data_IF_785391464080
#
_entry.id   IF_785391464080
#
_cell.length_a   1.000
_cell.length_b   1.000
_cell.length_c   1.000
_cell.angle_alpha   90.00
_cell.angle_beta   90.00
_cell.angle_gamma   90.00
#
_symmetry.space_group_name_H-M   'P 1'
#
loop_
_entity.id
_entity.type
_entity.pdbx_description
1 polymer ?
#
# COMPACT_ATOMS: atom_id res chain seq x y z
N UNK A 1 -26.51 11.13 -10.94
CA UNK A 1 -26.39 9.23 -11.20
C UNK A 1 -25.83 9.06 -12.59
N UNK A 2 -26.66 9.75 -13.96
CA UNK A 2 -25.86 9.73 -15.07
C UNK A 2 -24.34 10.14 -15.40
N UNK A 3 -23.78 10.89 -14.76
CA UNK A 3 -22.57 11.87 -14.67
C UNK A 3 -21.53 10.62 -14.17
N UNK A 4 -21.93 9.64 -13.03
CA UNK A 4 -20.63 9.35 -12.82
C UNK A 4 -20.47 7.70 -13.63
N UNK A 5 -21.55 7.36 -14.62
CA UNK A 5 -21.57 5.91 -14.91
C UNK A 5 -20.82 6.57 -16.37
N UNK A 6 -20.68 8.21 -17.25
CA UNK A 6 -20.01 8.64 -18.32
C UNK A 6 -18.37 8.60 -17.86
N UNK A 7 -18.31 8.60 -16.59
CA UNK A 7 -16.58 8.46 -16.02
C UNK A 7 -15.93 7.48 -16.87
N UNK A 8 -14.74 7.98 -17.66
CA UNK A 8 -13.41 7.57 -18.30
C UNK A 8 -12.79 6.47 -17.28
N UNK A 9 -12.52 7.41 -16.15
CA UNK A 9 -11.81 6.02 -15.22
C UNK A 9 -13.11 5.44 -14.19
N UNK A 10 -12.46 4.17 -13.75
CA UNK A 10 -13.66 3.56 -13.21
C UNK A 10 -13.64 3.63 -11.16
N UNK A 11 -12.73 4.45 -11.13
CA UNK A 11 -12.35 4.76 -9.73
C UNK A 11 -12.63 6.30 -9.40
N UNK A 12 -13.46 6.85 -10.84
CA UNK A 12 -14.49 7.90 -10.11
C UNK A 12 -15.85 7.23 -10.81
N UNK A 13 -16.11 6.25 -11.42
CA UNK A 13 -17.04 5.66 -11.50
C UNK A 13 -17.55 4.29 -11.14
N UNK A 14 -17.59 3.59 -11.12
CA UNK A 14 -18.13 2.02 -10.89
C UNK A 14 -17.35 2.14 -9.37
N UNK A 15 -16.13 2.76 -8.73
CA UNK A 15 -15.57 2.29 -7.65
C UNK A 15 -15.36 3.12 -7.04
N UNK A 16 -16.40 4.55 -7.33
CA UNK A 16 -16.22 5.38 -6.61
C UNK A 16 -16.66 5.87 -4.77
N UNK A 17 -17.38 4.87 -4.93
CA UNK A 17 -17.78 4.60 -3.59
C UNK A 17 -17.20 4.11 -2.44
N UNK A 18 -16.33 3.28 -2.96
CA UNK A 18 -14.96 2.60 -2.28
C UNK A 18 -13.82 3.78 -2.04
N UNK A 19 -13.12 4.46 -2.96
CA UNK A 19 -12.11 5.50 -2.50
C UNK A 19 -12.72 6.95 -2.36
N UNK A 20 -14.25 7.53 -2.04
CA UNK A 20 -14.09 8.53 -1.82
C UNK A 20 -13.27 9.37 -0.74
N UNK A 21 -12.86 8.56 0.31
CA UNK A 21 -11.92 8.91 1.23
C UNK A 21 -10.52 9.63 0.56
N UNK A 22 -10.17 8.87 -0.42
CA UNK A 22 -9.40 9.48 -1.40
C UNK A 22 -9.14 10.81 -1.96
N UNK A 23 -10.32 11.07 -1.89
CA UNK A 23 -10.87 12.81 -2.90
C UNK A 23 -10.56 13.91 -2.07
N UNK A 24 -10.27 13.76 -1.16
CA UNK A 24 -9.33 14.62 -0.09
C UNK A 24 -8.35 15.31 -0.12
N UNK A 25 -7.26 14.44 -0.65
CA UNK A 25 -6.35 14.65 -0.72
C UNK A 25 -5.71 14.40 -2.47
N UNK A 26 -6.21 13.92 -3.04
CA UNK A 26 -5.69 13.78 -4.74
C UNK A 26 -6.23 14.83 -5.62
N UNK A 27 -7.64 15.08 -5.07
CA UNK A 27 -8.54 15.74 -6.22
C UNK A 27 -7.44 17.08 -6.53
N UNK A 28 -8.46 18.35 -7.87
CA UNK A 28 -7.87 19.07 -7.77
C UNK A 28 -8.27 20.42 -6.95
N UNK A 29 -9.34 19.69 -6.28
CA UNK A 29 -10.10 20.86 -4.82
C UNK A 29 -8.83 20.75 -3.59
N UNK A 30 -8.54 18.95 -3.48
CA UNK A 30 -7.60 18.79 -2.34
C UNK A 30 -6.14 19.28 -2.68
N UNK A 31 -5.88 19.47 -4.14
CA UNK A 31 -4.43 20.09 -4.49
C UNK A 31 -4.30 21.73 -3.84
N UNK A 32 -5.58 22.37 -4.04
CA UNK A 32 -6.11 23.56 -3.64
C UNK A 32 -6.03 23.82 -2.39
N UNK A 33 -6.50 22.96 -1.75
CA UNK A 33 -6.73 23.42 -0.29
C UNK A 33 -5.46 22.98 0.53
N UNK A 34 -4.55 22.05 -0.10
CA UNK A 34 -3.24 22.07 0.57
C UNK A 34 -2.28 23.46 0.09
N UNK A 35 -2.44 23.49 -1.28
CA UNK A 35 -1.69 25.41 -1.50
C UNK A 35 -1.87 25.65 -0.66
N UNK A 36 -3.37 26.58 -0.18
CA UNK A 36 -3.71 27.43 0.65
C UNK A 36 -3.15 27.27 1.81
N UNK A 37 -2.90 26.25 2.58
CA UNK A 37 -2.56 25.46 3.99
C UNK A 37 -1.34 26.43 3.65
N UNK A 38 -0.03 25.65 2.94
CA UNK A 38 1.17 25.97 2.90
C UNK A 38 1.55 27.49 2.95
N UNK A 39 0.57 28.21 1.47
CA UNK A 39 0.85 30.04 1.55
C UNK A 39 0.22 30.53 3.09
N UNK A 40 -1.03 30.02 3.44
CA UNK A 40 -1.16 30.79 4.40
C UNK A 40 -0.08 30.42 5.85
N UNK A 41 -0.10 29.59 6.17
CA UNK A 41 1.17 28.95 7.00
C UNK A 41 2.47 29.86 7.20
N UNK A 42 2.84 29.75 5.61
CA UNK A 42 3.95 30.39 5.65
C UNK A 42 4.18 31.59 5.23
N UNK A 43 3.20 32.63 5.15
CA UNK A 43 2.63 34.08 5.71
C UNK A 43 2.61 34.33 7.26
N UNK A 44 2.37 33.37 7.99
CA UNK A 44 2.04 33.17 9.41
C UNK A 44 3.53 33.31 10.23
N UNK A 45 4.11 32.24 9.17
CA UNK A 45 5.35 31.99 9.72
C UNK A 45 6.26 33.22 9.49
N UNK A 46 6.33 34.60 8.53
CA UNK A 46 6.78 35.15 8.55
C UNK A 46 6.63 36.24 9.35
N UNK A 47 5.43 36.52 9.81
CA UNK A 47 4.89 37.01 10.94
C UNK A 47 5.61 36.78 12.48
N UNK A 48 6.42 35.82 12.53
CA UNK A 48 7.14 35.23 13.78
C UNK A 48 8.80 35.79 13.83
N UNK A 49 8.67 36.26 12.71
CA UNK A 49 10.34 36.36 12.76
C UNK A 49 10.35 37.88 12.25
N UNK A 50 11.17 39.06 12.93
CA UNK A 50 11.01 40.36 12.85
C UNK A 50 11.58 41.26 11.72
N UNK A 51 10.83 40.39 10.91
CA UNK A 51 10.43 41.43 9.62
C UNK A 51 10.00 42.95 9.55
N UNK A 52 10.57 43.59 9.28
CA UNK A 52 10.14 45.32 9.84
C UNK A 52 8.27 45.89 9.57
N UNK A 53 8.54 45.55 8.23
CA UNK A 53 7.34 45.40 7.55
C UNK A 53 5.87 44.54 8.38
N UNK A 54 6.26 43.56 8.61
CA UNK A 54 5.06 42.17 9.53
C UNK A 54 5.14 42.77 10.71
N UNK A 55 5.96 43.47 11.39
CA UNK A 55 6.16 44.22 13.14
C UNK A 55 4.63 44.25 13.78
N UNK A 56 3.88 45.16 12.92
CA UNK A 56 2.75 45.68 13.29
C UNK A 56 2.00 44.85 12.64
N UNK A 57 1.93 43.32 12.49
CA UNK A 57 1.06 42.73 12.00
C UNK A 57 0.16 42.42 13.21
N UNK A 58 -1.20 41.94 13.45
CA UNK A 58 -1.94 41.59 14.47
C UNK A 58 -2.26 39.85 14.65
N UNK A 59 -1.41 39.26 15.38
CA UNK A 59 -1.36 37.92 15.63
C UNK A 59 -2.65 37.32 15.40
N UNK A 60 -3.67 37.87 16.19
CA UNK A 60 -4.91 37.86 16.28
C UNK A 60 -5.86 37.32 15.27
N UNK A 61 -5.57 37.68 13.80
CA UNK A 61 -6.12 37.09 13.10
C UNK A 61 -5.45 36.03 12.07
N UNK A 62 -4.34 36.03 12.91
CA UNK A 62 -3.60 34.07 12.52
C UNK A 62 -5.43 33.33 12.25
N UNK A 63 -6.19 33.30 12.88
CA UNK A 63 -7.78 32.54 13.10
C UNK A 63 -8.10 32.35 11.96
N UNK A 64 -8.63 33.91 11.32
CA UNK A 64 -9.10 33.81 10.32
C UNK A 64 -8.19 33.97 9.48
N UNK A 65 -7.00 34.04 8.94
CA UNK A 65 -6.25 33.37 8.17
C UNK A 65 -6.35 31.92 7.66
N UNK A 66 -6.14 31.41 8.64
CA UNK A 66 -6.30 29.62 8.84
C UNK A 66 -7.89 29.34 8.39
N UNK A 67 -9.02 30.14 8.77
CA UNK A 67 -10.49 29.69 7.93
C UNK A 67 -10.12 29.98 6.45
N UNK A 68 -8.88 30.44 5.81
CA UNK A 68 -9.31 30.37 4.55
C UNK A 68 -8.89 28.80 3.41
N UNK A 69 -8.33 28.30 4.34
CA UNK A 69 -8.29 26.73 4.24
C UNK A 69 -9.33 25.65 5.30
N UNK A 70 -9.32 25.79 6.16
CA UNK A 70 -10.24 25.63 7.30
C UNK A 70 -11.23 25.19 6.63
N UNK A 71 -12.14 26.29 6.05
CA UNK A 71 -13.47 26.44 5.38
C UNK A 71 -13.11 26.43 4.24
N UNK A 72 -12.90 26.05 3.03
CA UNK A 72 -12.52 25.67 2.12
C UNK A 72 -13.79 24.98 1.08
N UNK A 73 -14.38 25.02 0.27
CA UNK A 73 -15.36 25.28 0.00
C UNK A 73 -15.65 24.84 -1.66
N UNK A 74 -15.99 23.79 -2.36
CA UNK A 74 -16.38 23.52 -3.94
C UNK A 74 -16.60 25.18 -4.73
N UNK A 75 -17.32 26.01 -4.74
CA UNK A 75 -16.94 27.14 -4.65
C UNK A 75 -16.25 27.92 -4.34
N UNK A 76 -15.47 28.07 -3.20
CA UNK A 76 -14.21 28.67 -2.87
C UNK A 76 -13.38 28.05 -4.29
N UNK A 77 -13.12 27.04 -4.44
CA UNK A 77 -12.32 26.05 -5.68
C UNK A 77 -12.43 26.80 -7.12
N UNK A 78 -14.24 26.98 -7.48
CA UNK A 78 -14.64 27.46 -8.51
C UNK A 78 -13.77 28.79 -9.04
N UNK A 79 -14.16 29.55 -7.96
CA UNK A 79 -13.54 30.88 -7.66
C UNK A 79 -11.99 30.75 -8.41
N UNK A 80 -11.20 30.04 -7.40
CA UNK A 80 -9.67 29.86 -7.63
C UNK A 80 -9.30 29.00 -9.76
N UNK A 81 -10.20 28.83 -10.26
CA UNK A 81 -10.29 28.04 -11.54
C UNK A 81 -10.80 29.32 -12.80
N UNK A 82 -11.67 30.24 -12.08
CA UNK A 82 -12.22 31.39 -12.65
C UNK A 82 -11.16 32.23 -12.60
N UNK A 83 -10.24 32.64 -11.91
CA UNK A 83 -9.21 33.42 -11.60
C UNK A 83 -7.60 32.29 -12.60
N UNK A 84 -7.76 31.28 -12.41
CA UNK A 84 -6.52 30.39 -13.50
C UNK A 84 -7.20 30.32 -14.94
N UNK A 85 -8.60 30.70 -15.04
CA UNK A 85 -9.17 30.97 -16.72
C UNK A 85 -8.33 32.31 -17.21
N UNK A 86 -7.77 33.35 -16.51
CA UNK A 86 -7.58 34.34 -17.20
C UNK A 86 -6.18 34.27 -17.28
N UNK A 87 -5.12 33.80 -16.43
CA UNK A 87 -3.94 33.78 -16.20
C UNK A 87 -3.17 32.91 -16.35
N UNK A 88 -3.69 31.69 -16.63
CA UNK A 88 -3.28 30.45 -17.15
C UNK A 88 -1.91 29.93 -16.04
N UNK A 89 -2.44 30.19 -15.06
CA UNK A 89 -1.29 29.62 -13.94
C UNK A 89 -1.66 29.11 -12.17
N UNK A 90 -1.86 27.88 -12.64
CA UNK A 90 -2.69 27.40 -11.14
C UNK A 90 -2.40 28.34 -10.13
N UNK A 91 -0.79 27.86 -9.46
CA UNK A 91 -0.52 28.67 -7.60
C UNK A 91 -0.95 29.79 -8.17
N UNK A 92 -0.52 30.94 -9.43
CA UNK A 92 -1.13 32.05 -9.16
C UNK A 92 -2.44 32.84 -8.80
N UNK A 93 -2.68 31.77 -9.45
CA UNK A 93 -4.68 31.83 -8.58
C UNK A 93 -5.08 31.88 -7.45
N UNK A 94 -3.94 30.74 -6.51
CA UNK A 94 -3.90 30.95 -5.42
C UNK A 94 -3.58 31.93 -4.59
N UNK A 95 -2.42 32.47 -5.06
CA UNK A 95 -1.94 33.90 -4.88
C UNK A 95 -3.22 35.03 -4.74
N UNK A 96 -3.78 35.05 -5.97
CA UNK A 96 -4.81 36.15 -6.43
C UNK A 96 -6.21 35.79 -5.02
N UNK A 97 -5.95 34.55 -4.72
CA UNK A 97 -7.83 33.76 -3.79
C UNK A 97 -7.08 34.53 -2.71
N UNK A 98 -6.00 34.67 -2.04
CA UNK A 98 -5.70 34.74 -0.72
C UNK A 98 -5.76 36.24 -0.61
N UNK A 99 -5.01 37.03 -1.64
CA UNK A 99 -4.95 38.11 -1.98
C UNK A 99 -6.12 38.97 -1.70
N UNK A 100 -7.39 38.05 -2.06
CA UNK A 100 -8.64 38.68 -2.43
C UNK A 100 -9.69 38.76 -0.81
N UNK A 101 -9.15 37.65 0.05
CA UNK A 101 -9.24 37.49 1.52
C UNK A 101 -8.60 38.16 2.86
N UNK A 102 -6.97 38.77 1.79
CA UNK A 102 -6.65 39.84 2.72
C UNK A 102 -7.38 41.12 2.64
N UNK A 103 -8.05 41.51 1.40
CA UNK A 103 -8.51 42.74 1.25
C UNK A 103 -10.10 42.94 2.23
N UNK A 104 -10.65 41.41 2.54
CA UNK A 104 -11.87 41.21 3.17
C UNK A 104 -11.35 41.24 4.96
N UNK A 105 -10.43 41.17 4.84
CA UNK A 105 -10.08 41.11 6.11
C UNK A 105 -9.65 42.27 6.79
N UNK A 106 -9.09 43.56 6.05
CA UNK A 106 -8.28 45.08 6.54
C UNK A 106 -6.52 44.56 6.32
N UNK A 107 -6.19 43.58 5.46
CA UNK A 107 -4.64 43.21 5.86
C UNK A 107 -3.90 43.46 4.44
N UNK A 108 -4.44 44.73 3.67
CA UNK A 108 -4.15 45.32 2.60
C UNK A 108 -2.76 45.52 2.68
N UNK A 109 -2.03 46.52 3.48
CA UNK A 109 -0.96 46.61 3.98
C UNK A 109 0.35 45.38 4.00
N UNK A 110 -0.16 44.12 3.84
CA UNK A 110 0.49 43.08 4.25
C UNK A 110 -0.10 41.71 3.08
N UNK A 111 -0.23 42.41 1.73
CA UNK A 111 -0.76 41.58 0.70
C UNK A 111 0.52 41.14 -0.19
N UNK A 112 1.25 42.20 -0.18
CA UNK A 112 2.48 41.62 -0.64
C UNK A 112 3.24 41.07 -0.41
N UNK A 113 2.89 40.49 0.66
CA UNK A 113 3.93 38.86 1.42
C UNK A 113 3.37 38.16 1.35
N UNK A 114 2.16 37.78 0.71
CA UNK A 114 1.58 36.75 0.16
C UNK A 114 2.37 35.60 -0.99
N UNK A 115 3.13 34.78 -0.91
CA UNK A 115 4.06 34.05 -1.68
C UNK A 115 5.47 34.21 -1.56
N UNK A 116 6.18 35.65 -0.59
CA UNK A 116 7.01 36.27 -0.78
C UNK A 116 8.36 35.50 -1.20
N UNK A 117 8.77 35.92 -1.92
CA UNK A 117 10.18 35.49 -2.59
C UNK A 117 9.94 33.96 -3.18
N UNK A 118 8.97 33.27 -3.07
CA UNK A 118 8.64 32.03 -3.32
C UNK A 118 8.35 31.54 -4.91
N UNK A 119 8.98 30.37 -5.00
CA UNK A 119 8.11 29.67 -6.59
C UNK A 119 7.25 28.80 -6.19
N UNK A 120 6.41 28.52 -7.63
CA UNK A 120 5.47 27.54 -7.39
C UNK A 120 5.23 26.54 -7.08
N UNK A 121 6.98 25.87 -6.90
CA UNK A 121 7.06 24.50 -6.78
C UNK A 121 7.79 24.52 -4.71
N UNK A 122 7.80 25.26 -4.19
CA UNK A 122 7.85 25.54 -2.42
C UNK A 122 6.80 25.75 -2.55
N UNK A 123 5.64 25.77 -3.13
CA UNK A 123 4.10 24.86 -2.69
C UNK A 123 4.07 23.74 -3.17
N UNK A 124 4.18 23.66 -4.12
CA UNK A 124 3.70 21.94 -5.09
C UNK A 124 4.61 21.11 -3.98
N UNK A 125 5.78 21.60 -3.97
CA UNK A 125 6.85 20.09 -3.35
C UNK A 125 6.76 20.50 -1.75
N UNK A 126 5.75 20.77 -1.07
CA UNK A 126 5.23 20.57 0.29
C UNK A 126 3.90 20.35 -0.12
N UNK A 127 2.99 20.59 -0.72
CA UNK A 127 1.48 20.41 -0.57
C UNK A 127 1.14 18.68 -1.29
N UNK A 128 2.03 18.82 -2.15
CA UNK A 128 1.70 17.29 -2.52
C UNK A 128 2.74 16.33 -1.45
N UNK A 129 3.92 16.13 -1.16
CA UNK A 129 4.10 15.84 0.16
C UNK A 129 2.97 15.57 1.52
N UNK A 130 2.36 16.75 1.57
CA UNK A 130 1.44 16.65 3.00
C UNK A 130 0.19 15.87 2.45
N UNK A 131 -0.10 16.39 0.96
CA UNK A 131 -1.49 14.91 0.68
C UNK A 131 -0.93 13.90 0.56
N UNK A 132 0.34 13.54 0.21
CA UNK A 132 0.53 11.55 0.13
C UNK A 132 0.63 11.19 1.45
N UNK A 133 1.03 12.08 2.09
CA UNK A 133 1.35 11.97 3.74
C UNK A 133 0.28 11.59 4.40
N UNK A 134 -0.69 12.71 4.31
CA UNK A 134 -1.97 12.18 5.02
C UNK A 134 -2.63 11.16 4.66
N UNK A 135 -3.03 10.71 3.28
CA UNK A 135 -3.54 9.79 2.65
C UNK A 135 -2.93 8.31 3.17
N UNK A 136 -1.70 8.60 3.16
CA UNK A 136 -1.30 6.93 3.66
C UNK A 136 -1.26 6.86 4.95
N UNK A 137 -1.21 8.15 5.94
CA UNK A 137 -1.27 7.56 7.32
C UNK A 137 -3.06 7.43 7.20
N UNK A 138 -3.93 8.20 6.80
CA UNK A 138 -5.78 8.17 7.06
C UNK A 138 -6.15 7.12 6.82
N UNK A 139 -5.62 7.09 5.38
CA UNK A 139 -6.44 5.77 4.59
C UNK A 139 -6.01 4.15 4.15
N UNK A 140 -4.64 4.87 3.52
CA UNK A 140 -3.37 3.36 2.90
C UNK A 140 -3.52 2.70 4.70
N UNK A 141 -3.06 3.00 5.66
CA UNK A 141 -2.39 2.31 6.74
C UNK A 141 -3.36 1.72 7.34
N UNK A 142 -4.20 2.44 7.91
CA UNK A 142 -5.89 1.59 8.51
C UNK A 142 -6.21 0.42 7.78
N UNK A 143 -6.31 0.45 6.44
CA UNK A 143 -7.06 -0.87 5.53
C UNK A 143 -5.92 -1.75 5.33
N UNK A 144 -4.61 -1.36 5.24
CA UNK A 144 -3.65 -2.55 4.92
C UNK A 144 -3.62 -3.28 7.16
N UNK A 145 -4.06 -2.37 8.24
CA UNK A 145 -3.70 -2.98 9.14
C UNK A 145 -5.29 -4.26 9.44
N UNK A 146 -6.11 -3.41 8.89
CA UNK A 146 -7.67 -4.48 8.61
C UNK A 146 -7.25 -5.98 8.00
N UNK A 147 -6.38 -5.76 6.94
CA UNK A 147 -5.87 -6.89 6.25
C UNK A 147 -5.24 -7.51 6.93
N UNK A 148 -4.30 -7.11 7.48
CA UNK A 148 -3.20 -7.67 8.91
C UNK A 148 -3.71 -8.57 9.98
N UNK A 149 -4.80 -7.72 10.69
CA UNK A 149 -5.59 -8.14 11.31
C UNK A 149 -6.69 -9.48 10.92
N UNK A 150 -7.64 -9.33 9.66
CA UNK A 150 -8.26 -10.70 9.57
C UNK A 150 -7.30 -11.49 9.38
N UNK A 151 -6.07 -11.45 8.38
CA UNK A 151 -5.24 -12.11 7.98
C UNK A 151 -5.10 -13.40 9.35
N UNK A 152 -4.38 -12.48 10.62
CA UNK A 152 -4.06 -13.20 11.53
C UNK A 152 -4.78 -13.96 12.65
N UNK A 153 -6.68 -13.39 12.02
CA UNK A 153 -7.31 -13.77 13.11
C UNK A 153 -7.71 -15.56 12.58
N UNK A 154 -7.51 -15.54 10.99
CA UNK A 154 -7.47 -16.46 10.30
C UNK A 154 -6.87 -17.32 10.50
N UNK A 155 -5.33 -17.24 10.48
CA UNK A 155 -4.41 -18.38 10.84
C UNK A 155 -4.03 -18.60 12.01
N UNK A 156 -4.61 -18.18 12.83
CA UNK A 156 -5.27 -18.67 13.84
C UNK A 156 -5.98 -19.31 14.60
N UNK A 157 -7.20 -19.14 13.81
CA UNK A 157 -8.02 -20.15 14.23
C UNK A 157 -7.94 -21.46 12.92
N UNK A 158 -7.14 -21.55 11.85
CA UNK A 158 -6.31 -22.33 10.73
C UNK A 158 -5.21 -23.20 11.86
N UNK A 159 -4.05 -22.55 12.65
CA UNK A 159 -3.89 -22.91 13.35
C UNK A 159 -3.43 -24.59 13.50
N UNK A 160 -4.28 -25.54 13.84
CA UNK A 160 -4.16 -26.50 13.57
C UNK A 160 -4.47 -27.83 12.94
N UNK A 161 -4.89 -26.88 11.38
CA UNK A 161 -5.33 -27.86 10.64
C UNK A 161 -3.97 -28.05 9.48
N UNK A 162 -3.99 -29.21 9.63
CA UNK A 162 -2.38 -29.64 8.76
C UNK A 162 -2.92 -29.68 7.15
N UNK A 163 -2.54 -29.72 6.47
CA UNK A 163 -2.80 -29.41 4.46
C UNK A 163 -1.18 -30.09 3.95
N UNK A 164 -1.78 -30.53 2.65
CA UNK A 164 -0.71 -30.97 1.78
C UNK A 164 -0.43 -29.68 1.21
N UNK A 165 1.10 -29.95 1.26
CA UNK A 165 1.76 -28.65 0.66
C UNK A 165 1.78 -29.09 -1.33
N UNK A 166 2.03 -27.91 -1.84
CA UNK A 166 2.40 -28.28 -3.25
C UNK A 166 3.57 -27.41 -3.45
N UNK A 167 4.51 -27.66 -4.17
CA UNK A 167 5.70 -27.47 -5.28
C UNK A 167 5.78 -27.48 -6.57
N UNK A 168 6.23 -26.60 -7.15
CA UNK A 168 5.67 -26.91 -8.72
C UNK A 168 4.31 -27.70 -8.90
N UNK A 169 3.51 -27.26 -8.01
CA UNK A 169 2.22 -28.02 -8.63
C UNK A 169 1.61 -29.51 -7.90
N UNK A 170 2.92 -30.19 -7.85
CA UNK A 170 2.66 -31.69 -6.99
C UNK A 170 2.33 -31.56 -5.37
N UNK A 171 2.20 -32.50 -4.95
CA UNK A 171 1.95 -32.91 -3.55
C UNK A 171 3.47 -33.23 -3.13
N UNK A 172 3.43 -32.39 -1.76
CA UNK A 172 4.94 -32.11 -1.12
C UNK A 172 4.45 -32.19 0.16
N UNK A 173 5.96 -32.57 1.25
CA UNK A 173 5.87 -32.30 2.78
C UNK A 173 4.22 -31.65 3.34
N UNK A 174 4.01 -32.38 4.08
CA UNK A 174 2.73 -31.06 4.43
C UNK A 174 3.19 -30.11 5.51
N UNK A 175 2.11 -29.31 5.59
CA UNK A 175 2.10 -28.05 6.43
C UNK A 175 1.09 -27.84 7.15
N UNK A 176 0.58 -26.85 7.56
CA UNK A 176 -0.36 -26.09 8.52
C UNK A 176 -1.11 -25.24 7.87
N UNK A 177 -2.24 -24.63 7.87
CA UNK A 177 -3.41 -23.80 6.80
C UNK A 177 -2.64 -22.42 7.16
N UNK A 178 -2.72 -22.49 8.98
CA UNK A 178 -2.55 -21.16 9.65
C UNK A 178 -1.22 -20.94 9.23
N UNK A 179 0.17 -21.50 9.45
CA UNK A 179 1.12 -21.07 8.86
C UNK A 179 1.29 -21.23 7.44
N UNK A 180 0.48 -21.35 6.53
CA UNK A 180 0.78 -20.40 4.87
C UNK A 180 0.23 -19.41 5.36
N UNK A 181 -0.60 -19.00 6.05
CA UNK A 181 -1.53 -17.58 5.80
C UNK A 181 -0.18 -16.46 6.92
N UNK A 182 0.59 -17.13 7.73
CA UNK A 182 1.62 -16.31 8.49
C UNK A 182 2.69 -15.87 7.92
N UNK A 183 2.92 -16.82 6.50
CA UNK A 183 4.13 -16.35 5.50
C UNK A 183 3.75 -14.82 4.99
N UNK A 184 2.49 -14.66 5.15
CA UNK A 184 2.05 -13.12 4.20
C UNK A 184 1.90 -12.16 5.12
N UNK A 185 1.72 -12.59 5.92
CA UNK A 185 1.35 -11.38 7.54
C UNK A 185 2.84 -11.26 7.98
N UNK A 186 3.55 -11.93 7.89
CA UNK A 186 5.72 -11.64 8.13
C UNK A 186 5.84 -10.96 6.97
N UNK A 187 5.47 -11.06 5.96
CA UNK A 187 5.91 -10.33 4.44
C UNK A 187 5.72 -9.32 4.53
N UNK A 188 4.26 -9.06 4.87
CA UNK A 188 3.60 -7.63 4.83
C UNK A 188 4.38 -6.49 6.06
N UNK A 189 4.32 -7.35 7.35
CA UNK A 189 5.31 -7.04 8.11
C UNK A 189 6.49 -5.97 7.99
N UNK A 190 6.91 -6.81 7.21
CA UNK A 190 8.49 -6.64 6.89
C UNK A 190 8.91 -5.47 6.21
N UNK A 191 7.28 -5.23 5.10
CA UNK A 191 7.67 -4.20 4.00
C UNK A 191 7.13 -2.82 4.25
N UNK A 192 5.58 -3.12 5.35
CA UNK A 192 5.49 -2.11 5.94
C UNK A 192 5.94 -1.28 7.10
N UNK A 193 7.11 -2.73 7.82
CA UNK A 193 8.43 -1.76 8.25
C UNK A 193 9.05 -0.31 7.91
N UNK A 194 9.70 -1.43 6.18
CA UNK A 194 10.48 -0.17 5.58
C UNK A 194 9.40 0.98 5.09
N UNK A 195 8.29 0.84 4.76
CA UNK A 195 7.92 1.75 4.07
C UNK A 195 7.81 3.04 5.37
N UNK A 196 7.36 2.20 6.74
CA UNK A 196 7.14 3.86 7.23
C UNK A 196 8.45 4.52 8.24
N UNK A 197 9.77 3.63 7.58
CA UNK A 197 11.36 4.52 7.82
C UNK A 197 11.06 5.41 6.70
N UNK A 198 10.62 5.43 5.52
CA UNK A 198 10.66 6.66 4.56
C UNK A 198 10.30 7.73 4.72
N UNK A 199 11.11 8.96 4.92
CA UNK A 199 10.59 10.59 5.29
C UNK A 199 10.22 10.79 4.28
N UNK A 200 9.05 11.86 4.19
CA UNK A 200 8.24 12.51 3.52
C UNK A 200 8.98 13.99 3.54
N UNK A 201 9.97 14.16 2.09
CA UNK A 201 10.47 14.64 1.88
C UNK A 201 9.87 16.57 1.30
N UNK A 202 10.57 17.40 1.46
CA UNK A 202 10.11 18.74 0.45
C UNK A 202 11.14 19.41 0.24
N UNK A 203 11.09 20.18 -0.61
CA UNK A 203 11.65 21.29 -1.28
C UNK A 203 11.03 22.55 -0.91
N UNK A 204 11.53 23.35 0.06
CA UNK A 204 11.54 24.83 0.13
C UNK A 204 12.65 25.73 0.39
N UNK A 205 13.00 26.33 -0.85
CA UNK A 205 14.10 27.13 -0.98
C UNK A 205 14.12 28.42 -2.40
N UNK A 206 13.06 28.87 -2.99
CA UNK A 206 12.49 29.87 -4.24
C UNK A 206 13.16 29.14 -5.79
N UNK A 207 13.32 30.02 -5.99
CA UNK A 207 12.99 29.86 -8.26
C UNK A 207 14.28 28.81 -8.38
N UNK A 208 15.47 28.56 -7.74
CA UNK A 208 16.66 27.60 -8.12
C UNK A 208 17.20 26.77 -7.07
N UNK A 209 16.43 26.94 -5.83
CA UNK A 209 17.13 26.03 -4.59
C UNK A 209 17.90 27.03 -3.38
N UNK A 210 18.05 28.15 -3.89
CA UNK A 210 19.20 29.29 -3.25
C UNK A 210 18.37 30.36 -2.81
N UNK A 211 17.23 30.83 -2.38
CA UNK A 211 16.64 31.66 -1.78
C UNK A 211 17.09 33.16 -2.24
N UNK A 212 17.53 33.21 -3.40
CA UNK A 212 18.33 34.21 -4.25
C UNK A 212 17.03 35.15 -3.90
N UNK A 213 16.17 35.62 -3.82
CA UNK A 213 14.74 36.54 -3.89
C UNK A 213 14.45 36.95 -2.66
N UNK A 214 14.72 35.80 -1.31
CA UNK A 214 14.20 36.09 -0.14
C UNK A 214 16.41 36.67 0.77
N UNK A 215 16.92 36.59 -0.19
CA UNK A 215 18.63 36.96 0.72
C UNK A 215 18.56 38.52 -0.06
N UNK A 216 18.14 38.46 -1.13
CA UNK A 216 18.33 40.37 -1.56
C UNK A 216 17.65 41.48 -1.14
N UNK A 217 16.77 40.83 -0.41
CA UNK A 217 15.63 41.18 0.19
C UNK A 217 15.41 41.61 1.56
N UNK A 218 16.69 40.41 2.28
CA UNK A 218 16.74 40.76 3.62
C UNK A 218 17.79 39.92 3.73
N UNK A 219 18.93 40.25 3.66
CA UNK A 219 20.55 39.58 3.72
C UNK A 219 20.72 39.35 4.62
N UNK A 220 20.24 39.44 6.20
CA UNK A 220 20.66 39.28 7.80
C UNK A 220 19.60 38.24 8.31
N UNK A 221 18.39 37.52 7.69
CA UNK A 221 17.41 36.56 7.74
C UNK A 221 18.39 35.66 7.65
N UNK A 222 18.61 34.45 8.40
CA UNK A 222 19.08 33.12 8.59
C UNK A 222 17.64 32.27 7.88
N UNK A 223 17.71 32.67 6.28
CA UNK A 223 16.53 31.62 5.83
C UNK A 223 16.35 30.70 5.49
N UNK A 224 17.60 29.80 5.90
CA UNK A 224 18.24 28.42 5.91
C UNK A 224 17.22 27.62 6.96
N UNK A 225 18.00 28.20 8.50
CA UNK A 225 17.12 27.94 9.92
C UNK A 225 16.04 27.93 9.68
N UNK A 226 15.04 29.61 9.37
CA UNK A 226 13.51 29.93 8.63
C UNK A 226 13.18 28.54 8.05
N UNK A 227 13.51 28.36 7.40
CA UNK A 227 12.85 27.20 6.19
C UNK A 227 12.78 25.75 6.82
N UNK A 228 13.95 25.64 7.71
CA UNK A 228 14.05 24.12 8.16
C UNK A 228 13.36 23.83 9.64
N UNK A 229 12.67 25.32 10.18
CA UNK A 229 11.65 25.08 11.39
C UNK A 229 10.50 25.24 10.77
N UNK A 230 10.37 25.97 9.10
CA UNK A 230 8.90 26.35 8.62
C UNK A 230 8.50 24.48 7.97
N UNK A 231 9.47 23.62 7.31
CA UNK A 231 8.90 22.58 6.95
C UNK A 231 8.79 21.83 8.06
N UNK A 232 9.68 21.64 9.24
CA UNK A 232 9.49 20.41 9.71
C UNK A 232 8.72 20.42 10.76
N UNK A 233 8.40 22.22 11.01
CA UNK A 233 7.59 22.21 12.61
C UNK A 233 6.33 22.74 12.21
N UNK A 234 6.02 23.55 10.90
CA UNK A 234 4.74 23.72 10.38
C UNK A 234 4.22 22.58 9.56
N UNK A 235 4.80 22.15 8.87
CA UNK A 235 4.28 21.12 7.76
C UNK A 235 4.10 19.70 8.06
N UNK A 236 5.66 19.67 9.16
CA UNK A 236 5.71 18.13 9.46
C UNK A 236 6.42 16.91 8.32
N UNK A 237 7.48 17.92 7.39
CA UNK A 237 7.97 17.21 6.24
C UNK A 237 9.61 17.32 6.52
N UNK A 238 10.25 16.49 6.14
CA UNK A 238 11.58 16.72 5.94
C UNK A 238 12.55 17.60 4.97
N UNK A 239 13.25 19.07 5.30
CA UNK A 239 13.53 19.85 4.29
C UNK A 239 14.89 19.30 3.33
N UNK A 240 14.49 19.33 2.25
CA UNK A 240 15.80 18.94 1.52
C UNK A 240 16.71 20.31 1.28
N UNK A 241 18.11 20.68 1.70
CA UNK A 241 18.69 21.59 1.63
C UNK A 241 19.37 21.79 0.05
N UNK A 242 19.67 20.74 -0.77
CA UNK A 242 19.96 21.21 -1.47
C UNK A 242 19.61 20.68 -3.02
N UNK A 243 18.43 21.54 -3.68
CA UNK A 243 17.56 21.18 -4.79
C UNK A 243 17.70 22.07 -5.76
N UNK A 244 17.16 21.49 -6.73
CA UNK A 244 17.10 22.63 -7.98
C UNK A 244 15.37 23.44 -7.52
N UNK A 245 15.12 24.10 -8.60
CA UNK A 245 13.61 24.17 -8.63
C UNK A 245 12.49 23.15 -7.79
N UNK A 246 12.61 22.03 -8.11
CA UNK A 246 11.74 20.63 -7.90
C UNK A 246 12.66 19.76 -6.53
N UNK A 247 11.73 19.57 -5.45
CA UNK A 247 12.92 18.45 -4.77
C UNK A 247 12.91 17.32 -5.41
N UNK A 248 13.50 15.95 -4.62
CA UNK A 248 14.18 15.44 -5.25
C UNK A 248 13.52 13.94 -6.15
N UNK A 249 12.05 13.80 -5.64
CA UNK A 249 11.56 13.15 -5.61
C UNK A 249 12.19 11.30 -5.30
N UNK A 250 13.05 11.07 -5.07
CA UNK A 250 13.88 9.84 -4.70
C UNK A 250 12.78 9.44 -2.92
N UNK A 251 12.53 10.10 -2.20
CA UNK A 251 11.67 9.34 -1.25
C UNK A 251 10.19 9.22 -1.93
N UNK A 252 9.43 9.84 -2.81
CA UNK A 252 8.41 9.64 -3.02
C UNK A 252 8.81 7.95 -4.13
N UNK A 253 9.26 8.11 -4.84
CA UNK A 253 10.13 6.85 -5.63
C UNK A 253 9.87 5.86 -4.58
N UNK A 254 10.59 5.84 -3.82
CA UNK A 254 11.55 4.81 -2.77
C UNK A 254 9.83 4.30 -2.13
N UNK A 255 9.08 5.51 -1.53
CA UNK A 255 7.48 5.19 -1.15
C UNK A 255 6.33 4.50 -2.14
N UNK A 256 7.13 4.92 -3.16
CA UNK A 256 5.70 4.01 -4.28
C UNK A 256 6.48 2.76 -4.64
N UNK A 257 7.88 2.40 -4.75
CA UNK A 257 8.51 0.72 -4.39
C UNK A 257 7.85 0.04 -3.46
N UNK A 258 7.74 0.71 -2.03
CA UNK A 258 7.31 0.14 -1.04
C UNK A 258 5.80 -0.50 -1.36
N UNK A 259 5.10 0.70 -1.61
CA UNK A 259 3.70 0.54 -1.67
C UNK A 259 3.24 -0.73 -2.84
N UNK A 260 4.22 -0.75 -4.14
CA UNK A 260 4.18 -1.57 -5.28
C UNK A 260 4.63 -3.07 -4.24
N UNK A 261 5.65 -3.45 -3.51
CA UNK A 261 6.02 -4.34 -2.67
C UNK A 261 5.10 -5.16 -1.61
N UNK A 262 4.50 -4.43 -1.16
CA UNK A 262 3.20 -4.64 -0.25
C UNK A 262 2.38 -5.29 -1.56
N UNK A 263 2.07 -4.65 -2.54
CA UNK A 263 0.96 -4.84 -3.59
C UNK A 263 1.59 -6.12 -3.87
N UNK A 264 2.43 -6.59 -4.61
CA UNK A 264 3.57 -7.70 -4.96
C UNK A 264 2.98 -9.09 -3.96
N UNK A 265 3.05 -8.84 -2.29
CA UNK A 265 2.59 -9.97 -1.75
C UNK A 265 1.31 -9.94 -1.58
N UNK A 266 0.23 -9.01 -1.55
CA UNK A 266 -1.23 -9.17 -1.67
C UNK A 266 -1.50 -9.99 -3.16
N UNK A 267 -0.69 -9.64 -4.14
CA UNK A 267 -0.90 -9.91 -5.10
C UNK A 267 -0.93 -11.60 -5.14
N UNK A 268 0.29 -12.11 -4.73
CA UNK A 268 0.67 -13.81 -4.14
C UNK A 268 -0.40 -14.49 -3.68
N UNK A 269 -0.91 -13.75 -2.56
CA UNK A 269 -2.01 -14.27 -1.65
C UNK A 269 -3.46 -14.22 -2.19
N UNK A 270 -3.87 -13.55 -3.53
CA UNK A 270 -5.31 -13.30 -4.20
C UNK A 270 -4.91 -14.72 -5.07
N UNK A 271 -3.60 -15.18 -5.36
CA UNK A 271 -3.64 -16.31 -6.59
C UNK A 271 -3.74 -17.25 -5.54
N UNK A 272 -2.62 -17.69 -3.86
CA UNK A 272 -2.50 -19.23 -3.52
C UNK A 272 -4.13 -19.21 -2.98
N UNK A 273 -4.99 -18.08 -2.60
CA UNK A 273 -6.38 -18.29 -1.85
C UNK A 273 -7.02 -18.25 -3.14
N UNK A 274 -7.25 -17.62 -4.29
CA UNK A 274 -7.82 -18.26 -5.51
C UNK A 274 -7.69 -19.98 -6.24
N UNK A 275 -6.61 -20.51 -5.65
CA UNK A 275 -5.96 -21.84 -6.18
C UNK A 275 -6.60 -22.73 -5.28
N UNK A 276 -6.50 -21.81 -3.96
CA UNK A 276 -7.27 -23.38 -2.38
C UNK A 276 -8.59 -23.30 -2.94
N UNK A 277 -9.16 -22.16 -3.09
CA UNK A 277 -11.04 -22.41 -3.48
C UNK A 277 -11.00 -23.02 -4.97
N UNK A 278 -10.29 -23.07 -6.09
CA UNK A 278 -10.22 -23.87 -6.77
C UNK A 278 -9.79 -25.31 -6.86
N UNK A 279 -9.33 -25.85 -5.46
CA UNK A 279 -9.13 -27.37 -4.89
C UNK A 279 -9.97 -27.85 -3.84
N UNK A 280 -11.14 -26.68 -4.01
CA UNK A 280 -12.05 -27.09 -2.59
C UNK A 280 -11.57 -27.23 -1.55
N UNK A 281 -10.53 -26.56 -1.34
CA UNK A 281 -10.18 -26.47 0.51
C UNK A 281 -10.81 -25.31 0.80
N UNK A 282 -11.19 -23.78 0.21
CA UNK A 282 -12.10 -23.20 0.75
C UNK A 282 -13.88 -23.28 0.07
N UNK A 283 -14.65 -23.25 1.03
CA UNK A 283 -16.26 -22.59 0.62
C UNK A 283 -16.54 -21.03 0.89
N UNK A 284 -17.22 -20.94 -0.13
CA UNK A 284 -17.50 -19.07 0.12
C UNK A 284 -18.51 -19.00 0.18
N UNK A 285 -19.17 -17.98 1.87
CA UNK A 285 -20.51 -17.70 1.95
C UNK A 285 -21.34 -17.15 1.10
N UNK A 286 -22.60 -17.58 0.91
CA UNK A 286 -23.29 -17.42 -0.16
C UNK A 286 -24.14 -16.11 0.56
N UNK A 287 -24.09 -15.24 -0.22
CA UNK A 287 -25.49 -14.07 -0.21
C UNK A 287 -26.53 -14.60 -0.71
N UNK A 288 -27.41 -14.67 -0.02
CA UNK A 288 -28.99 -15.73 -1.03
C UNK A 288 -29.66 -15.05 -2.52
N UNK A 289 -29.32 -13.16 -2.50
CA UNK A 289 -29.75 -12.21 -3.52
C UNK A 289 -28.23 -12.19 -4.21
N UNK A 290 -26.68 -13.22 -3.67
CA UNK A 290 -26.30 -12.49 -5.29
C UNK A 290 -26.47 -13.79 -6.37
N UNK A 291 -25.75 -13.35 -7.68
CA UNK A 291 -25.99 -14.24 -8.20
C UNK A 291 -24.64 -14.85 -8.76
N UNK A 292 -24.39 -15.73 -8.69
CA UNK A 292 -22.56 -16.62 -9.63
C UNK A 292 -22.01 -16.37 -10.35
N UNK A 293 -23.44 -16.54 -11.36
CA UNK A 293 -23.02 -17.03 -12.84
C UNK A 293 -24.45 -16.75 -13.37
N UNK A 294 -24.40 -16.10 -14.53
CA UNK A 294 -25.52 -15.68 -15.14
C UNK A 294 -26.72 -17.22 -15.97
N UNK A 295 -25.57 -18.24 -16.12
CA UNK A 295 -26.04 -19.29 -16.88
C UNK A 295 -25.73 -20.88 -15.74
N UNK A 296 -24.91 -20.61 -14.60
CA UNK A 296 -25.11 -21.78 -13.67
C UNK A 296 -25.42 -21.35 -12.16
N UNK A 297 -26.63 -21.88 -12.03
CA UNK A 297 -27.12 -20.84 -10.73
C UNK A 297 -26.41 -21.78 -9.23
N UNK A 298 -25.73 -22.89 -9.26
CA UNK A 298 -24.73 -23.29 -8.22
C UNK A 298 -23.50 -22.95 -8.27
N UNK A 299 -22.77 -21.70 -9.03
CA UNK A 299 -21.50 -21.28 -9.72
C UNK A 299 -21.16 -20.49 -8.15
N UNK A 300 -20.62 -20.34 -7.55
CA UNK A 300 -19.54 -19.23 -6.71
C UNK A 300 -18.35 -18.79 -6.44
N UNK A 301 -17.85 -17.91 -7.50
CA UNK A 301 -16.89 -17.33 -7.62
C UNK A 301 -16.02 -16.80 -6.96
N UNK A 302 -14.76 -16.74 -6.88
CA UNK A 302 -13.97 -15.91 -6.04
C UNK A 302 -13.33 -14.70 -6.50
N UNK A 303 -14.74 -13.93 -6.85
CA UNK A 303 -14.54 -12.48 -7.76
C UNK A 303 -14.14 -11.51 -7.12
N UNK A 304 -13.95 -11.55 -5.38
CA UNK A 304 -13.33 -10.34 -4.56
C UNK A 304 -11.60 -10.64 -4.92
N UNK A 305 -11.17 -11.83 -4.70
CA UNK A 305 -9.68 -11.82 -4.89
C UNK A 305 -9.20 -11.57 -6.18
N UNK A 306 -10.14 -11.97 -7.30
CA UNK A 306 -9.70 -11.36 -8.81
C UNK A 306 -9.94 -10.07 -9.39
N UNK A 307 -10.92 -9.73 -8.65
CA UNK A 307 -11.09 -7.94 -8.38
C UNK A 307 -9.37 -7.63 -7.88
N UNK A 308 -9.32 -7.93 -6.96
CA UNK A 308 -8.08 -7.44 -5.91
C UNK A 308 -6.89 -7.55 -7.05
N UNK A 309 -6.34 -9.05 -7.16
CA UNK A 309 -5.74 -9.16 -8.31
C UNK A 309 -5.53 -8.02 -9.49
N UNK A 310 -6.57 -7.96 -10.24
CA UNK A 310 -6.79 -6.87 -11.63
C UNK A 310 -6.27 -5.49 -11.05
N UNK A 311 -6.88 -4.83 -9.84
CA UNK A 311 -6.46 -3.72 -9.44
C UNK A 311 -4.87 -3.13 -8.54
N UNK A 312 -4.08 -4.79 -8.03
CA UNK A 312 -2.78 -4.46 -7.50
C UNK A 312 -1.88 -4.52 -8.93
N UNK A 313 -2.48 -5.03 -10.01
CA UNK A 313 -1.72 -4.76 -11.16
C UNK A 313 -1.72 -3.40 -12.06
N UNK A 314 -2.58 -2.78 -12.07
CA UNK A 314 -2.73 -1.22 -12.16
C UNK A 314 -1.91 -0.42 -11.87
N UNK A 315 -1.99 -0.72 -10.28
CA UNK A 315 -1.65 0.23 -9.46
C UNK A 315 0.40 0.12 -9.21
N UNK A 316 0.39 -1.12 -9.64
CA UNK A 316 1.70 -1.23 -9.72
C UNK A 316 2.13 -0.98 -10.88
N UNK A 317 1.60 -1.10 -11.95
CA UNK A 317 2.21 0.02 -13.60
C UNK A 317 2.68 1.54 -13.09
N UNK A 318 1.50 1.73 -12.85
CA UNK A 318 1.42 3.32 -12.13
C UNK A 318 2.54 3.60 -11.40
N UNK A 319 2.79 2.95 -10.30
CA UNK A 319 3.71 2.85 -8.99
C UNK A 319 5.30 3.03 -9.82
N UNK A 320 5.74 2.32 -10.91
CA UNK A 320 6.74 2.00 -11.61
C UNK A 320 7.16 2.98 -12.37
N UNK A 321 5.89 3.37 -13.42
CA UNK A 321 6.01 4.42 -14.22
C UNK A 321 6.63 5.93 -12.87
N UNK A 322 5.56 6.10 -11.90
CA UNK A 322 6.28 6.86 -11.48
C UNK A 322 7.66 7.23 -10.69
N UNK A 323 7.74 6.30 -9.98
CA UNK A 323 9.19 5.90 -9.16
C UNK A 323 10.61 5.94 -10.29
N UNK A 324 10.03 5.73 -11.30
CA UNK A 324 11.03 5.90 -12.49
C UNK A 324 11.46 7.32 -13.21
N UNK A 325 10.12 7.50 -13.25
CA UNK A 325 10.06 9.21 -14.34
C UNK A 325 10.11 10.22 -13.53
N UNK A 326 9.47 10.52 -12.03
CA UNK A 326 9.66 11.49 -11.39
C UNK A 326 10.62 11.89 -11.03
N UNK A 327 12.15 11.55 -10.54
CA UNK A 327 13.02 11.66 -9.99
C UNK A 327 14.53 12.60 -11.28
N UNK A 328 13.68 11.95 -12.45
CA UNK A 328 14.52 12.79 -13.87
C UNK A 328 13.79 13.77 -14.49
N UNK A 329 14.30 15.22 -14.15
CA UNK A 329 14.24 16.05 -15.01
C UNK A 329 15.56 16.93 -15.53
N UNK A 330 15.19 17.95 -16.41
CA UNK A 330 15.99 18.53 -17.59
C UNK A 330 17.03 19.36 -16.85
N UNK A 331 18.18 19.58 -16.33
CA UNK A 331 18.85 20.83 -15.34
C UNK A 331 18.08 21.07 -14.49
N UNK A 332 17.85 22.25 -14.04
CA UNK A 332 16.85 22.71 -12.41
C UNK A 332 15.36 22.12 -12.97
N UNK A 333 15.24 21.90 -14.07
CA UNK A 333 14.01 21.06 -13.59
C UNK A 333 13.42 21.03 -15.44
N UNK A 334 12.33 20.54 -15.84
CA UNK A 334 11.24 20.53 -16.60
C UNK A 334 9.81 20.17 -16.09
N UNK A 335 8.57 20.30 -16.80
CA UNK A 335 7.07 20.57 -16.19
C UNK A 335 6.72 19.42 -16.39
N UNK A 336 7.26 18.30 -16.48
CA UNK A 336 6.51 16.88 -16.91
C UNK A 336 6.28 16.40 -15.99
N UNK A 337 7.07 16.65 -14.41
CA UNK A 337 6.55 16.19 -13.05
C UNK A 337 5.29 16.51 -12.67
N UNK A 338 4.67 17.48 -13.21
CA UNK A 338 3.53 18.46 -12.66
C UNK A 338 2.49 17.65 -12.92
N UNK A 339 2.08 17.05 -14.46
CA UNK A 339 0.96 16.29 -15.04
C UNK A 339 0.95 15.07 -14.12
N UNK A 340 2.04 14.45 -13.77
CA UNK A 340 2.39 12.84 -13.33
C UNK A 340 2.10 12.98 -11.98
N UNK A 341 2.59 14.45 -11.06
CA UNK A 341 1.83 14.40 -9.90
C UNK A 341 0.55 14.29 -9.20
N UNK A 342 -0.37 14.38 -10.44
CA UNK A 342 -2.02 14.63 -10.47
C UNK A 342 -2.17 13.16 -10.65
N UNK A 343 -1.46 12.18 -10.93
CA UNK A 343 -1.61 11.05 -10.84
C UNK A 343 -1.55 10.24 -9.62
N UNK A 344 -1.03 10.77 -8.56
CA UNK A 344 -0.18 9.81 -7.54
C UNK A 344 -1.83 9.37 -6.68
N UNK A 345 -2.94 9.73 -6.61
CA UNK A 345 -4.22 9.40 -6.17
C UNK A 345 -4.27 8.11 -6.66
N UNK A 346 -4.27 8.01 -8.13
CA UNK A 346 -4.58 6.76 -8.83
C UNK A 346 -4.43 5.35 -8.57
N UNK A 347 -3.06 5.04 -8.18
CA UNK A 347 -2.30 3.67 -8.06
C UNK A 347 -2.56 3.41 -6.62
N UNK A 348 -3.04 4.54 -6.11
CA UNK A 348 -3.14 4.30 -4.23
C UNK A 348 -4.91 4.53 -4.52
N UNK A 349 -6.12 5.02 -5.29
CA UNK A 349 -7.13 4.09 -5.50
C UNK A 349 -7.55 2.79 -5.75
N UNK A 350 -6.47 2.41 -6.35
CA UNK A 350 -6.88 1.04 -7.16
C UNK A 350 -6.08 -0.13 -6.34
N UNK A 351 -4.98 0.08 -5.71
CA UNK A 351 -4.90 -0.14 -4.47
C UNK A 351 -5.89 -0.25 -3.03
N UNK A 352 -6.53 0.83 -2.75
CA UNK A 352 -7.47 0.76 -1.99
C UNK A 352 -8.90 -0.28 -2.34
N UNK A 353 -9.38 -0.49 -3.38
CA UNK A 353 -10.19 -0.73 -4.14
C UNK A 353 -9.65 -2.43 -3.97
N UNK A 354 -8.28 -2.89 -4.22
CA UNK A 354 -7.72 -4.00 -4.07
C UNK A 354 -7.75 -4.35 -2.69
N UNK A 355 -7.63 -3.47 -1.44
CA UNK A 355 -7.30 -3.96 0.15
C UNK A 355 -8.98 -4.28 0.32
N UNK A 356 -9.95 -3.18 -0.01
CA UNK A 356 -10.98 -3.65 0.46
C UNK A 356 -12.14 -4.70 -0.01
N UNK A 357 -11.72 -5.44 -1.43
CA UNK A 357 -11.77 -6.53 -1.85
C UNK A 357 -11.01 -8.17 -1.55
N UNK A 358 -9.89 -7.61 -1.28
CA UNK A 358 -9.25 -8.51 -0.19
C UNK A 358 -9.97 -9.08 0.78
N UNK A 359 -10.23 -7.95 1.93
CA UNK A 359 -11.35 -8.19 3.07
C UNK A 359 -12.11 -8.97 2.71
N UNK A 360 -13.50 -8.35 2.17
CA UNK A 360 -14.61 -9.09 1.64
C UNK A 360 -14.32 -10.56 1.09
N UNK A 361 -13.35 -10.59 0.35
CA UNK A 361 -13.36 -12.00 0.04
C UNK A 361 -12.51 -12.64 1.28
N UNK A 362 -11.77 -12.33 2.58
CA UNK A 362 -11.46 -12.87 3.64
C UNK A 362 -12.40 -13.60 4.11
N UNK A 363 -13.55 -12.14 4.31
CA UNK A 363 -14.54 -13.05 5.41
C UNK A 363 -15.81 -13.92 4.69
N UNK A 364 -15.29 -14.13 3.69
CA UNK A 364 -16.11 -15.23 2.60
C UNK A 364 -15.91 -16.60 3.03
N UNK A 365 -14.60 -16.64 3.30
CA UNK A 365 -13.71 -17.96 3.66
C UNK A 365 -14.35 -19.11 4.22
N UNK A 366 -14.55 -20.03 3.47
CA UNK A 366 -15.07 -21.32 5.09
C UNK A 366 -13.94 -22.62 4.60
N UNK A 367 -13.72 -22.99 5.44
CA UNK A 367 -12.87 -23.72 5.23
C UNK A 367 -13.46 -25.64 5.12
N UNK A 368 -12.92 -25.94 4.14
CA UNK A 368 -13.52 -27.23 3.56
C UNK A 368 -12.65 -28.55 4.19
N UNK A 369 -12.70 -28.94 5.51
CA UNK A 369 -11.44 -30.23 6.00
C UNK A 369 -11.90 -31.19 5.61
N UNK A 370 -13.10 -31.82 5.34
CA UNK A 370 -13.23 -32.53 4.57
C UNK A 370 -12.35 -33.35 3.38
N UNK A 371 -12.10 -31.97 2.41
CA UNK A 371 -11.61 -32.50 1.08
C UNK A 371 -10.10 -31.97 2.28
N UNK A 372 -9.83 -31.35 2.53
CA UNK A 372 -7.94 -31.25 2.97
C UNK A 372 -7.61 -32.69 3.29
N UNK A 373 -8.50 -32.95 4.45
CA UNK A 373 -8.25 -34.55 5.33
C UNK A 373 -8.59 -35.41 3.93
N UNK A 374 -9.15 -35.17 3.26
CA UNK A 374 -8.70 -36.71 1.92
C UNK A 374 -8.41 -36.60 1.06
N UNK A 375 -7.50 -35.12 0.77
CA UNK A 375 -6.24 -35.30 -0.22
C UNK A 375 -5.06 -35.35 0.97
N UNK A 376 -4.84 -35.05 2.06
CA UNK A 376 -3.90 -35.85 2.83
C UNK A 376 -3.47 -37.34 2.76
N UNK A 377 -4.90 -37.96 3.44
CA UNK A 377 -4.72 -38.87 2.58
C UNK A 377 -4.72 -40.31 2.06
N UNK A 378 -5.27 -39.47 0.84
CA UNK A 378 -4.67 -40.20 -1.02
C UNK A 378 -3.47 -39.67 -1.12
N UNK A 379 -2.35 -39.17 -0.40
CA UNK A 379 -0.89 -38.67 -0.45
C UNK A 379 0.06 -39.47 0.41
N UNK A 380 0.23 -40.61 1.21
CA UNK A 380 0.73 -41.31 1.48
C UNK A 380 2.53 -41.09 1.30
N UNK A 381 2.47 -41.46 0.09
CA UNK A 381 4.15 -40.90 -0.47
C UNK A 381 4.41 -39.52 -0.24
N UNK A 382 3.77 -38.95 0.62
CA UNK A 382 4.76 -37.32 1.18
C UNK A 382 5.58 -37.93 2.33
N UNK A 383 5.17 -39.19 3.11
CA UNK A 383 5.46 -39.21 4.72
C UNK A 383 7.08 -40.10 4.12
N UNK A 384 7.42 -40.57 2.61
CA UNK A 384 8.22 -41.32 2.35
C UNK A 384 9.84 -40.15 2.85
N UNK A 385 9.62 -39.06 2.68
CA UNK A 385 10.60 -38.18 3.23
C UNK A 385 11.84 -38.36 4.57
N UNK A 386 10.30 -38.62 5.58
CA UNK A 386 9.92 -38.56 6.83
C UNK A 386 11.04 -40.10 6.85
N UNK A 387 10.86 -41.17 6.77
CA UNK A 387 11.15 -42.47 6.65
C UNK A 387 12.35 -42.96 6.29
N UNK A 388 12.73 -42.15 4.95
CA UNK A 388 14.30 -42.20 4.35
C UNK A 388 14.98 -41.41 5.62
N UNK A 389 14.73 -40.09 5.94
CA UNK A 389 15.31 -39.34 6.96
C UNK A 389 16.16 -40.02 8.25
N UNK A 390 14.75 -41.08 8.95
CA UNK A 390 14.54 -42.15 9.69
C UNK A 390 16.12 -42.92 9.51
N UNK A 391 15.67 -43.91 8.18
CA UNK A 391 17.00 -44.14 7.94
C UNK A 391 18.05 -43.98 7.91
N UNK A 392 18.43 -42.66 7.50
CA UNK A 392 19.76 -42.08 7.55
C UNK A 392 20.07 -41.61 8.43
N UNK A 393 19.73 -41.95 9.69
CA UNK A 393 19.76 -41.21 11.20
C UNK A 393 20.59 -42.68 11.49
N UNK A 394 19.68 -43.77 11.41
CA UNK A 394 20.14 -45.06 11.39
C UNK A 394 21.46 -45.85 10.95
N UNK A 395 22.15 -45.29 10.10
CA UNK A 395 22.75 -45.58 8.97
C UNK A 395 22.42 -47.01 7.99
N UNK A 396 20.99 -46.89 7.77
CA UNK A 396 20.70 -47.74 6.92
C UNK A 396 21.04 -47.73 5.56
N UNK A 397 21.53 -48.62 4.80
CA UNK A 397 22.29 -48.56 3.47
C UNK A 397 21.15 -48.16 2.37
N UNK A 398 21.45 -47.14 1.36
CA UNK A 398 20.88 -46.78 0.33
C UNK A 398 19.56 -46.16 0.61
N UNK A 399 19.25 -45.60 1.47
CA UNK A 399 18.11 -45.70 1.87
C UNK A 399 16.53 -44.62 1.09
N UNK A 400 17.14 -44.15 0.24
CA UNK A 400 16.87 -43.42 -0.78
C UNK A 400 16.43 -43.70 -2.11
N UNK A 401 17.46 -44.86 -1.86
CA UNK A 401 16.53 -46.29 -3.24
C UNK A 401 16.05 -46.83 -2.94
N UNK A 402 15.95 -47.14 -1.67
CA UNK A 402 15.26 -48.39 -0.96
C UNK A 402 13.44 -47.58 -1.05
N UNK A 403 13.46 -46.70 -0.52
CA UNK A 403 12.32 -46.02 -0.95
C UNK A 403 11.74 -45.65 -2.66
N UNK A 404 12.84 -45.30 -3.08
CA UNK A 404 12.05 -45.48 -5.11
C UNK A 404 11.82 -46.43 -5.40
N UNK A 405 12.42 -47.92 -4.94
CA UNK A 405 12.22 -49.05 -4.94
C UNK A 405 10.08 -49.24 -4.99
N UNK A 406 9.62 -48.24 -3.87
CA UNK A 406 8.55 -48.44 -3.34
C UNK A 406 7.33 -47.84 -4.01
N UNK A 407 7.93 -46.79 -4.59
CA UNK A 407 7.47 -45.53 -5.31
C UNK A 407 7.35 -46.38 -7.00
N UNK A 408 8.07 -47.15 -7.57
CA UNK A 408 8.16 -47.47 -8.90
C UNK A 408 7.36 -48.76 -9.56
N UNK A 409 6.34 -47.87 -10.22
CA UNK A 409 5.10 -48.49 -10.93
C UNK A 409 3.94 -48.47 -10.42
N UNK A 410 3.55 -47.89 -9.19
CA UNK A 410 2.71 -46.96 -8.57
C UNK A 410 2.17 -46.03 -8.95
N UNK A 411 1.21 -45.91 -8.92
CA UNK A 411 0.35 -44.68 -9.67
C UNK A 411 -0.07 -43.90 -7.96
N UNK A 412 0.02 -44.72 -7.08
CA UNK A 412 -0.60 -43.99 -5.35
C UNK A 412 0.41 -44.90 -4.99
N UNK A 413 0.44 -44.19 -3.96
CA UNK A 413 1.15 -45.50 -2.23
C UNK A 413 -0.23 -44.85 -1.31
N UNK A 414 -0.24 -45.66 -0.92
CA UNK A 414 -1.45 -46.26 0.28
C UNK A 414 -0.63 -46.52 1.44
N UNK A 415 -1.35 -46.16 2.83
CA UNK A 415 -1.13 -46.46 3.98
C UNK A 415 -0.72 -48.17 4.05
N UNK A 416 -1.25 -48.96 3.61
CA UNK A 416 -0.84 -50.17 3.68
C UNK A 416 0.38 -50.92 2.78
N UNK A 417 0.57 -50.08 1.47
CA UNK A 417 1.92 -49.82 1.21
C UNK A 417 2.92 -49.54 1.87
N UNK A 418 2.63 -48.48 1.95
CA UNK A 418 4.03 -47.77 3.45
C UNK A 418 4.15 -48.68 4.39
N UNK A 419 3.05 -49.14 5.30
CA UNK A 419 3.21 -49.87 6.31
C UNK A 419 4.14 -51.11 5.97
N UNK A 420 3.51 -51.99 4.85
CA UNK A 420 4.49 -53.41 3.99
C UNK A 420 5.50 -52.94 4.14
N UNK A 421 6.01 -51.84 3.40
CA UNK A 421 7.49 -52.00 3.38
C UNK A 421 8.21 -51.27 4.50
N UNK A 422 7.78 -50.53 5.65
CA UNK A 422 8.55 -50.47 6.91
C UNK A 422 8.50 -52.20 7.36
N UNK A 423 7.34 -52.84 7.35
CA UNK A 423 7.78 -54.15 7.66
C UNK A 423 9.08 -54.95 7.12
N UNK A 424 9.07 -54.93 5.65
CA UNK A 424 10.09 -55.27 5.34
C UNK A 424 11.15 -55.09 5.53
N UNK A 425 11.43 -53.75 5.99
CA UNK A 425 12.86 -53.27 6.28
C UNK A 425 13.66 -54.23 7.24
N UNK A 426 15.03 -54.13 7.31
CA UNK A 426 15.88 -55.23 8.24
C UNK A 426 16.22 -53.94 9.06
N UNK A 427 15.48 -53.35 10.67
CA UNK A 427 15.62 -52.47 11.36
C UNK A 427 15.09 -53.51 12.76
N UNK A 428 15.45 -52.40 13.86
CA UNK A 428 14.40 -53.17 15.11
C UNK A 428 13.17 -53.18 15.43
N UNK A 429 11.91 -53.53 15.78
CA UNK A 429 10.66 -52.99 15.78
C UNK A 429 10.44 -51.80 16.42
N UNK A 430 11.26 -51.53 17.66
CA UNK A 430 10.96 -50.28 17.94
C UNK A 430 10.46 -48.54 17.24
N UNK A 431 11.70 -49.20 16.28
CA UNK A 431 11.42 -48.49 14.89
C UNK A 431 10.75 -48.69 13.90
N UNK A 432 10.41 -49.94 13.97
CA UNK A 432 9.60 -50.06 12.82
C UNK A 432 7.95 -49.46 13.55
N UNK A 433 7.58 -49.34 14.47
CA UNK A 433 6.74 -49.04 15.42
C UNK A 433 6.83 -47.43 15.35
N UNK A 434 7.82 -46.86 15.70
CA UNK A 434 7.85 -45.58 15.31
C UNK A 434 7.37 -44.48 13.85
N UNK A 435 8.06 -45.47 12.75
CA UNK A 435 8.31 -45.27 11.72
C UNK A 435 6.55 -45.53 11.22
N UNK A 436 6.00 -46.50 11.56
CA UNK A 436 4.32 -46.66 11.30
C UNK A 436 3.36 -45.59 12.18
N UNK A 437 3.99 -45.03 12.67
CA UNK A 437 3.33 -43.66 13.47
C UNK A 437 2.99 -42.75 12.81
N UNK A 438 4.03 -42.47 11.31
CA UNK A 438 4.04 -41.27 10.85
C UNK A 438 2.65 -41.61 9.91
N UNK A 439 1.89 -40.06 9.89
CA UNK A 439 1.20 -40.32 8.82
C UNK A 439 1.22 -38.63 8.29
N UNK A 440 0.63 -38.38 6.82
CA UNK A 440 0.55 -37.13 6.12
C UNK A 440 -0.59 -36.32 7.28
N UNK A 441 -0.86 -36.56 8.43
CA UNK A 441 -1.57 -35.72 9.11
C UNK A 441 -0.57 -35.23 10.15
N UNK A 442 -0.01 -36.24 10.87
CA UNK A 442 1.62 -35.37 11.83
C UNK A 442 2.60 -35.61 11.65
N UNK A 443 3.34 -35.66 9.93
CA UNK A 443 4.36 -35.32 9.52
C UNK A 443 4.43 -33.90 9.26
N UNK A 444 4.29 -32.67 9.86
CA UNK A 444 3.75 -31.41 9.97
C UNK A 444 4.65 -30.74 10.45
N UNK A 445 5.89 -31.12 10.82
CA UNK A 445 7.11 -30.31 11.11
C UNK A 445 7.11 -29.87 12.82
N UNK A 446 7.39 -28.71 12.78
CA UNK A 446 7.37 -27.82 14.43
C UNK A 446 6.24 -27.06 14.28
N UNK A 447 5.51 -26.79 15.05
CA UNK A 447 4.47 -26.03 15.42
C UNK A 447 4.98 -24.77 16.07
N UNK A 448 4.83 -23.86 15.10
CA UNK A 448 5.93 -22.43 15.68
C UNK A 448 4.39 -21.28 16.47
N UNK A 449 3.24 -22.03 17.00
CA UNK A 449 2.45 -21.68 17.66
C UNK A 449 1.89 -22.65 18.44
#
# INVERSE_FOLDING_TARGET
>A
MLDVLMNISPIDGRYKAQVRDLEGYFSEFALFKYRLFVEVEYFISLTEIPLPQLQQFDHNKRSDLRNIYKKFTPESCLRIKEIEKTINHDVKAVEYYIKEHFDQLGLEAYKEFIHFGLTSQDINNTAVPISFRDALLDVYAPVLEDIVGQLSELAGQWSTIPMLARTHGQPASPTMLGKEIRVFIERLNGQRSLLNNIPFGAKFGGATGNFNAHFVAYPDVDWIMFADQFVSNRLNLQRYRYTTQIEHYDNLSAAFDGLKRINVILLDLCKDLWTYISMDYFRQKVNPNEVGSSAMPHKVNPIDFENAEGNLGIANALFEHMSSKLPVSRLQRDLTDSTVLRNIGVPLAHTSIAFRSILKGLRKLEVNEDKITADLDRNWAVVAEAIQTILRREGYPQPYEALKALTRGKTSITREDMHAFIDSLDINAALKEQMKGISPFNYTGFRFF
#
